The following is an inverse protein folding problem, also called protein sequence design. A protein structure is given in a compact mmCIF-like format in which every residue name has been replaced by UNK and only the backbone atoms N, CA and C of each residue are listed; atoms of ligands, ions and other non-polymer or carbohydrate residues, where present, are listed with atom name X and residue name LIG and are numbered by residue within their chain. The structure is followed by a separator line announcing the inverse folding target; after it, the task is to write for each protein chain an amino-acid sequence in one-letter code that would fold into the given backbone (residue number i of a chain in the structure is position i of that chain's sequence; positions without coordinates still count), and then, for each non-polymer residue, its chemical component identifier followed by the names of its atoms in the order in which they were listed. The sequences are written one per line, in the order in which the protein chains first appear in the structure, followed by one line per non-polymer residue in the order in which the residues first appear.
data_IF_044673034996
#
_entry.id   IF_044673034996
#
_cell.length_a   1.000
_cell.length_b   1.000
_cell.length_c   1.000
_cell.angle_alpha   90.00
_cell.angle_beta   90.00
_cell.angle_gamma   90.00
#
_symmetry.space_group_name_H-M   'P 1'
#
loop_
_entity.id
_entity.type
_entity.pdbx_description
1 polymer ?
#
# COMPACT_ATOMS: atom_id res chain seq x y z
N UNK A 1 26.01 -42.35 27.76
CA UNK A 1 25.60 -41.76 26.30
C UNK A 1 25.32 -40.40 27.24
N UNK A 2 26.34 -39.25 26.40
CA UNK A 2 26.09 -38.11 26.37
C UNK A 2 25.45 -37.23 25.64
N UNK A 3 24.51 -36.90 25.94
CA UNK A 3 23.48 -36.10 25.52
C UNK A 3 23.86 -34.67 25.33
N UNK A 4 24.27 -33.94 24.16
CA UNK A 4 24.81 -32.28 23.95
C UNK A 4 23.84 -31.86 23.64
N UNK A 5 23.42 -31.03 24.56
CA UNK A 5 22.44 -29.76 24.95
C UNK A 5 22.87 -28.60 23.66
N UNK A 6 21.83 -28.15 23.08
CA UNK A 6 21.94 -27.68 22.25
C UNK A 6 22.24 -25.78 22.47
N UNK A 7 23.04 -25.20 22.12
CA UNK A 7 23.21 -24.07 22.60
C UNK A 7 22.11 -23.26 22.09
N UNK A 8 21.36 -22.38 22.65
CA UNK A 8 20.73 -21.09 22.20
C UNK A 8 21.54 -20.24 22.15
N UNK A 9 22.06 -20.12 20.45
CA UNK A 9 22.47 -18.77 20.07
C UNK A 9 21.62 -17.04 20.26
N UNK A 10 21.94 -16.31 20.98
CA UNK A 10 21.08 -15.76 21.39
C UNK A 10 20.60 -14.54 19.90
N UNK A 11 19.49 -14.26 19.79
CA UNK A 11 19.07 -13.51 18.32
C UNK A 11 19.50 -12.18 18.88
N UNK A 12 20.30 -11.40 17.83
CA UNK A 12 20.67 -9.77 17.86
C UNK A 12 19.57 -9.05 18.49
N UNK A 13 19.09 -8.57 19.57
CA UNK A 13 17.91 -7.60 19.68
C UNK A 13 18.23 -6.54 18.76
N UNK A 14 17.92 -6.35 17.84
CA UNK A 14 16.74 -5.11 17.31
C UNK A 14 16.73 -4.15 18.16
N UNK A 15 17.71 -3.23 18.04
CA UNK A 15 17.58 -1.54 18.58
C UNK A 15 16.25 -1.40 18.24
N UNK A 16 15.24 -0.70 19.56
CA UNK A 16 13.68 -0.10 18.58
C UNK A 16 14.17 1.17 18.17
N UNK A 17 14.26 0.87 16.62
CA UNK A 17 14.52 2.26 15.94
C UNK A 17 12.72 2.89 15.73
N UNK A 18 12.69 3.99 16.65
CA UNK A 18 11.36 4.49 16.60
C UNK A 18 11.00 5.02 15.14
N UNK A 19 9.94 4.14 14.90
CA UNK A 19 10.00 4.36 13.22
C UNK A 19 9.30 5.79 13.17
N UNK A 20 9.76 6.76 12.50
CA UNK A 20 9.71 8.44 12.06
C UNK A 20 8.43 7.61 10.77
N UNK A 21 7.54 7.88 11.31
CA UNK A 21 5.84 7.52 10.22
C UNK A 21 5.98 8.54 8.94
N UNK A 22 6.44 8.17 8.03
CA UNK A 22 6.52 9.02 6.59
C UNK A 22 5.31 9.79 7.12
N UNK A 23 5.96 11.52 6.47
CA UNK A 23 5.12 12.51 6.53
C UNK A 23 4.31 12.42 5.18
N UNK A 24 2.97 12.81 4.55
CA UNK A 24 2.54 12.88 3.67
C UNK A 24 2.87 13.74 2.63
N UNK A 25 3.35 13.72 1.40
CA UNK A 25 3.98 14.30 0.43
C UNK A 25 2.50 15.11 -0.23
N UNK A 26 2.86 16.40 -0.80
CA UNK A 26 2.05 17.15 -1.43
C UNK A 26 1.26 16.39 -2.55
N UNK A 27 0.06 16.12 -2.42
CA UNK A 27 -1.04 15.71 -3.44
C UNK A 27 -0.87 16.62 -5.17
N UNK A 28 -0.81 15.55 -6.15
CA UNK A 28 -0.67 15.72 -7.33
C UNK A 28 -1.65 16.51 -7.70
N UNK A 29 -1.43 17.98 -8.28
CA UNK A 29 -2.12 18.99 -8.90
C UNK A 29 -2.57 17.99 -10.42
N UNK A 30 -3.81 18.09 -10.54
CA UNK A 30 -4.34 17.27 -11.84
C UNK A 30 -5.11 18.67 -12.24
N UNK A 31 -4.85 18.54 -13.93
CA UNK A 31 -5.13 19.61 -14.49
C UNK A 31 -6.54 19.44 -14.41
N UNK A 32 -7.01 20.74 -14.82
CA UNK A 32 -8.81 21.31 -15.13
C UNK A 32 -9.39 20.02 -15.46
N UNK A 33 -10.45 19.98 -15.40
CA UNK A 33 -11.74 19.02 -16.00
C UNK A 33 -11.89 19.80 -16.81
N UNK A 34 -11.98 19.35 -18.42
CA UNK A 34 -12.81 19.56 -19.70
C UNK A 34 -14.31 19.24 -19.40
N UNK A 35 -14.70 20.17 -19.57
CA UNK A 35 -16.73 20.05 -19.62
C UNK A 35 -17.06 18.73 -20.50
N UNK A 36 -17.30 18.11 -19.91
CA UNK A 36 -18.10 16.87 -20.33
C UNK A 36 -17.23 15.49 -20.95
N UNK A 37 -15.99 15.72 -19.89
CA UNK A 37 -14.64 14.40 -20.01
C UNK A 37 -14.56 14.48 -18.77
N UNK A 38 -15.31 13.54 -17.95
CA UNK A 38 -15.12 13.08 -16.68
C UNK A 38 -13.79 12.63 -16.28
N UNK A 39 -12.94 12.99 -15.22
CA UNK A 39 -11.35 12.23 -14.95
C UNK A 39 -11.95 10.64 -14.49
N UNK A 40 -11.27 10.39 -15.23
CA UNK A 40 -11.43 8.47 -14.80
C UNK A 40 -10.29 8.04 -13.38
N UNK A 41 -10.72 7.46 -12.86
CA UNK A 41 -10.08 7.58 -11.25
C UNK A 41 -10.10 5.60 -10.82
N UNK A 42 -9.21 5.63 -10.84
CA UNK A 42 -8.93 3.81 -10.81
C UNK A 42 -9.12 4.07 -9.03
N UNK A 43 -9.51 2.81 -8.49
CA UNK A 43 -8.95 2.54 -6.90
C UNK A 43 -8.54 0.51 -7.11
N UNK A 44 -7.45 0.88 -6.39
CA UNK A 44 -6.32 -0.23 -7.01
C UNK A 44 -5.63 -0.53 -5.31
N UNK A 45 -5.79 -2.13 -5.39
CA UNK A 45 -4.96 -2.85 -4.44
C UNK A 45 -5.88 -3.84 -3.34
N UNK A 46 -5.58 -4.05 -2.26
CA UNK A 46 -6.11 -5.52 -1.73
C UNK A 46 -7.48 -5.06 -0.75
N UNK A 47 -7.65 -5.72 0.35
CA UNK A 47 -8.42 -5.53 1.39
C UNK A 47 -8.61 -4.40 1.84
N UNK A 48 -7.74 -3.82 2.02
CA UNK A 48 -7.21 -2.04 2.51
C UNK A 48 -7.79 -1.11 1.52
N UNK A 49 -7.96 -1.17 -0.04
CA UNK A 49 -8.97 -0.52 -0.81
C UNK A 49 -10.63 -1.04 -1.10
N UNK A 50 -10.73 -2.66 -0.61
CA UNK A 50 -11.85 -3.11 -1.06
C UNK A 50 -12.84 -3.00 -0.20
N UNK A 51 -12.15 -3.18 1.28
CA UNK A 51 -13.19 -2.89 2.70
C UNK A 51 -13.20 -1.70 3.40
N UNK A 52 -11.37 -0.87 3.20
CA UNK A 52 -11.40 -0.03 4.10
C UNK A 52 -11.71 1.23 3.34
N UNK A 53 -11.26 1.91 1.90
CA UNK A 53 -11.30 2.84 1.63
C UNK A 53 -12.62 3.06 0.54
N UNK A 54 -12.88 1.77 -0.43
CA UNK A 54 -13.72 1.89 -1.76
C UNK A 54 -15.05 2.66 -1.08
N UNK A 55 -15.96 2.21 -0.22
CA UNK A 55 -17.44 2.24 -0.18
C UNK A 55 -17.51 4.55 -0.07
N UNK A 56 -15.94 4.72 1.29
CA UNK A 56 -16.03 6.13 0.95
C UNK A 56 -16.21 6.82 -0.38
N UNK A 57 -15.08 6.13 -0.89
CA UNK A 57 -14.76 7.32 -2.26
C UNK A 57 -15.70 7.03 -3.36
N UNK A 58 -16.38 5.80 -3.58
CA UNK A 58 -17.53 5.73 -4.16
C UNK A 58 -18.79 6.53 -3.85
N UNK A 59 -18.58 6.37 -2.73
CA UNK A 59 -19.93 7.54 -2.10
C UNK A 59 -19.51 9.08 -2.63
N UNK A 60 -18.68 9.27 -1.81
CA UNK A 60 -17.81 10.90 -2.11
C UNK A 60 -18.17 11.42 -3.50
N UNK A 61 -17.55 10.79 -4.60
CA UNK A 61 -17.43 10.56 -5.80
C UNK A 61 -18.82 10.55 -7.01
N UNK A 62 -19.69 9.82 -6.38
CA UNK A 62 -21.09 9.41 -7.04
C UNK A 62 -22.16 10.43 -6.66
N UNK A 63 -22.10 11.71 -6.58
CA UNK A 63 -22.71 12.73 -7.34
C UNK A 63 -22.14 13.87 -7.75
N UNK A 64 -20.65 13.58 -8.37
CA UNK A 64 -19.93 14.39 -8.87
C UNK A 64 -19.75 13.74 -10.45
N UNK A 65 -20.50 14.60 -11.18
CA UNK A 65 -20.07 13.79 -13.17
C UNK A 65 -18.89 14.07 -13.79
N UNK A 66 -17.97 14.90 -12.82
CA UNK A 66 -16.95 15.24 -13.24
C UNK A 66 -15.94 14.19 -13.14
N UNK A 67 -16.37 12.71 -12.43
CA UNK A 67 -15.62 11.69 -12.05
C UNK A 67 -15.86 10.09 -11.86
N UNK A 68 -15.36 9.75 -12.74
CA UNK A 68 -15.47 8.39 -13.37
C UNK A 68 -14.65 7.64 -12.38
N UNK A 69 -15.32 6.08 -11.88
CA UNK A 69 -14.19 5.59 -10.93
C UNK A 69 -14.13 4.17 -11.21
N UNK A 70 -13.35 3.51 -11.62
CA UNK A 70 -12.69 2.20 -11.87
C UNK A 70 -12.45 1.06 -10.43
N UNK A 71 -12.83 0.21 -10.40
CA UNK A 71 -12.45 -0.97 -9.54
C UNK A 71 -11.46 -2.15 -9.72
N UNK A 72 -10.33 -1.66 -9.26
CA UNK A 72 -9.40 -2.45 -9.71
C UNK A 72 -8.68 -2.81 -8.54
N UNK A 73 -9.47 -3.27 -7.59
CA UNK A 73 -8.99 -3.78 -6.30
C UNK A 73 -9.58 -5.42 -6.25
N UNK A 74 -8.53 -6.31 -5.24
CA UNK A 74 -8.71 -7.63 -5.23
C UNK A 74 -8.22 -8.31 -3.46
N UNK A 75 -9.53 -8.61 -2.75
CA UNK A 75 -9.07 -8.79 -1.14
C UNK A 75 -8.24 -10.10 -0.92
N UNK A 76 -7.27 -10.32 -0.03
CA UNK A 76 -6.47 -11.15 0.54
C UNK A 76 -4.97 -11.35 -0.79
N UNK A 77 -4.68 -10.57 -1.79
CA UNK A 77 -3.91 -10.11 -2.53
C UNK A 77 -2.62 -8.93 -2.06
N UNK A 78 -1.60 -8.81 -2.73
CA UNK A 78 -0.37 -8.60 -2.59
C UNK A 78 0.79 -8.13 -3.34
N UNK A 79 1.49 -7.61 -3.43
CA UNK A 79 3.03 -7.35 -3.93
C UNK A 79 4.14 -8.84 -3.83
N UNK A 80 3.90 -8.93 -2.48
CA UNK A 80 4.91 -9.91 -1.66
C UNK A 80 4.65 -11.24 -2.73
N UNK A 81 3.18 -11.84 -2.97
CA UNK A 81 2.86 -12.87 -3.67
C UNK A 81 2.40 -13.09 -5.32
N UNK A 82 3.00 -12.55 -6.15
CA UNK A 82 2.58 -12.86 -7.70
C UNK A 82 2.56 -14.28 -8.32
N UNK A 83 2.55 -15.65 -7.17
CA UNK A 83 2.32 -16.68 -7.90
C UNK A 83 1.02 -17.06 -7.32
N UNK A 84 0.56 -16.01 -6.17
CA UNK A 84 -0.89 -16.25 -6.10
C UNK A 84 -1.77 -15.13 -6.84
N UNK A 85 -1.40 -13.85 -6.62
CA UNK A 85 -2.18 -13.01 -8.05
C UNK A 85 -1.00 -11.81 -7.89
N UNK A 86 -0.47 -12.09 -9.87
CA UNK A 86 0.38 -11.11 -10.31
C UNK A 86 -0.74 -9.69 -10.27
N UNK A 87 -0.07 -8.64 -10.11
CA UNK A 87 -0.58 -7.52 -9.95
C UNK A 87 -0.46 -6.95 -11.54
N UNK A 88 0.71 -7.09 -12.07
CA UNK A 88 1.51 -6.57 -13.40
C UNK A 88 0.75 -7.41 -14.46
N UNK A 89 -0.01 -8.42 -14.27
CA UNK A 89 -1.12 -9.24 -15.49
C UNK A 89 -2.85 -8.87 -15.01
N UNK A 90 -2.92 -8.73 -13.73
CA UNK A 90 -4.24 -8.39 -13.38
C UNK A 90 -5.05 -7.40 -13.96
N UNK A 91 -3.89 -6.13 -13.07
CA UNK A 91 -4.20 -4.65 -13.12
C UNK A 91 -4.65 -4.18 -14.61
N UNK A 92 -3.83 -4.42 -15.65
CA UNK A 92 -4.36 -4.26 -16.94
C UNK A 92 -5.84 -5.06 -17.35
N UNK A 93 -5.93 -6.13 -17.12
CA UNK A 93 -7.06 -6.55 -17.36
C UNK A 93 -8.81 -5.99 -16.42
N UNK A 94 -8.48 -5.71 -15.32
CA UNK A 94 -9.17 -5.18 -14.54
C UNK A 94 -9.56 -4.24 -15.24
N UNK A 95 -8.59 -2.66 -15.65
CA UNK A 95 -8.74 -1.79 -16.30
C UNK A 95 -9.56 -1.70 -17.53
N UNK A 96 -9.30 -2.72 -18.12
CA UNK A 96 -9.27 -3.21 -20.08
C UNK A 96 -8.99 -1.83 -20.61
N UNK A 97 -9.93 -1.56 -21.29
CA UNK A 97 -9.18 -0.38 -22.83
C UNK A 97 -9.51 1.33 -21.57
N UNK A 98 -9.64 1.49 -20.14
CA UNK A 98 -9.48 2.29 -19.66
C UNK A 98 -8.27 3.41 -19.18
N UNK A 99 -8.13 4.72 -19.58
CA UNK A 99 -6.80 4.99 -19.69
C UNK A 99 -7.12 6.05 -18.27
N UNK A 100 -6.82 5.53 -16.65
CA UNK A 100 -6.87 6.27 -15.78
C UNK A 100 -6.29 7.87 -15.47
N UNK A 101 -6.94 8.67 -15.09
CA UNK A 101 -6.11 10.02 -14.61
C UNK A 101 -4.93 9.65 -13.89
N UNK A 102 -5.77 9.15 -13.09
CA UNK A 102 -5.48 9.01 -11.65
C UNK A 102 -5.16 7.62 -10.94
N UNK A 103 -4.58 7.32 -9.87
CA UNK A 103 -5.06 5.82 -9.74
C UNK A 103 -4.91 5.71 -8.33
N UNK A 104 -5.72 5.80 -6.99
CA UNK A 104 -5.80 5.57 -5.52
C UNK A 104 -5.06 4.46 -5.36
N UNK A 105 -3.93 4.00 -4.23
CA UNK A 105 -3.29 2.32 -4.32
C UNK A 105 -3.66 2.56 -2.56
N UNK A 106 -4.08 1.12 -2.07
CA UNK A 106 -4.36 0.95 -0.82
C UNK A 106 -3.64 -0.49 -0.74
N UNK A 107 -2.53 -0.97 -0.87
CA UNK A 107 -2.16 -2.68 -0.72
C UNK A 107 -0.68 -2.73 0.00
N UNK A 108 -0.82 -3.56 0.71
CA UNK A 108 0.24 -4.23 1.53
C UNK A 108 0.08 -4.75 2.79
N UNK A 109 -1.68 -5.15 3.11
CA UNK A 109 -1.47 -5.40 4.51
C UNK A 109 -1.10 -7.18 3.94
N UNK A 110 -1.30 -7.72 3.42
CA UNK A 110 -0.54 -8.99 2.83
C UNK A 110 0.93 -9.40 2.82
N UNK A 111 1.34 -8.49 2.81
CA UNK A 111 2.73 -8.71 2.49
C UNK A 111 3.84 -8.80 3.72
N UNK A 112 3.62 -8.94 4.61
CA UNK A 112 4.39 -8.49 6.08
C UNK A 112 4.86 -10.37 5.75
N UNK A 113 5.24 -11.02 4.77
CA UNK A 113 5.15 -12.20 5.54
C UNK A 113 6.67 -13.17 4.38
N UNK A 114 7.43 -14.08 4.50
CA UNK A 114 8.43 -14.46 3.69
C UNK A 114 8.14 -14.84 2.30
N UNK A 115 8.29 -14.66 1.67
CA UNK A 115 8.38 -15.32 -0.15
C UNK A 115 9.50 -16.03 -1.12
N UNK A 116 9.07 -16.80 -1.39
CA UNK A 116 10.07 -17.77 -2.90
C UNK A 116 10.75 -17.07 -3.80
N UNK A 117 11.77 -16.82 -4.28
CA UNK A 117 11.92 -16.14 -5.03
C UNK A 117 13.41 -16.57 -5.67
N UNK A 118 13.33 -16.94 -6.99
CA UNK A 118 14.48 -17.58 -7.88
C UNK A 118 15.51 -19.40 -6.52
N UNK A 119 13.79 -19.52 -6.06
CA UNK A 119 14.04 -21.04 -5.81
C UNK A 119 14.86 -21.09 -3.85
N UNK A 120 14.68 -19.50 -4.23
CA UNK A 120 15.40 -19.14 -1.94
C UNK A 120 14.25 -18.53 -1.37
N UNK A 121 13.70 -18.98 -0.36
CA UNK A 121 13.28 -18.35 0.81
C UNK A 121 13.48 -17.17 1.32
N UNK A 122 13.05 -16.18 0.93
CA UNK A 122 13.59 -15.10 1.30
C UNK A 122 12.74 -14.52 2.88
N UNK A 123 13.12 -14.32 3.76
CA UNK A 123 12.62 -14.15 5.00
C UNK A 123 12.37 -12.23 4.94
N UNK A 124 11.13 -12.25 5.60
CA UNK A 124 10.16 -11.03 5.45
C UNK A 124 11.28 -9.88 6.22
N UNK A 125 11.38 -8.86 5.75
CA UNK A 125 12.54 -7.39 6.38
C UNK A 125 13.91 -8.32 6.28
N UNK A 126 14.25 -9.59 5.88
CA UNK A 126 15.78 -9.81 5.34
C UNK A 126 16.37 -8.71 4.57
N UNK A 127 17.20 -8.35 3.73
CA UNK A 127 17.90 -7.24 3.15
C UNK A 127 17.40 -7.32 1.51
N UNK A 128 17.57 -9.37 1.40
CA UNK A 128 17.12 -9.67 0.27
C UNK A 128 15.88 -9.65 -0.38
N UNK A 129 14.62 -9.64 0.52
CA UNK A 129 13.55 -9.60 0.90
C UNK A 129 13.34 -8.33 0.75
N UNK A 130 13.80 -7.05 1.15
CA UNK A 130 13.32 -5.40 0.88
C UNK A 130 13.82 -5.39 -0.47
N UNK A 131 15.02 -5.71 -0.89
CA UNK A 131 15.29 -5.23 -2.51
C UNK A 131 14.52 -5.88 -3.17
N UNK A 132 13.85 -7.21 -3.36
CA UNK A 132 12.78 -7.56 -3.79
C UNK A 132 11.77 -6.84 -4.14
N UNK A 133 11.04 -6.83 -3.03
CA UNK A 133 9.75 -5.95 -2.74
C UNK A 133 9.62 -4.48 -3.32
N UNK A 134 10.61 -3.99 -2.93
CA UNK A 134 11.13 -2.64 -3.45
C UNK A 134 10.74 -2.50 -5.13
N UNK A 135 11.72 -3.69 -5.67
CA UNK A 135 11.06 -3.92 -7.09
C UNK A 135 10.05 -3.94 -7.61
N UNK A 136 9.23 -4.75 -7.01
CA UNK A 136 7.88 -5.05 -7.16
C UNK A 136 7.17 -3.91 -6.75
N UNK A 137 7.19 -3.06 -6.10
CA UNK A 137 6.64 -1.74 -5.75
C UNK A 137 6.80 -0.74 -7.17
N UNK A 138 8.15 -0.79 -7.59
CA UNK A 138 8.62 0.08 -8.55
C UNK A 138 8.15 -0.52 -10.07
N UNK A 139 8.22 -2.16 -10.00
CA UNK A 139 7.50 -2.26 -11.14
C UNK A 139 5.75 -2.06 -11.91
N UNK A 140 5.22 -1.95 -9.77
CA UNK A 140 3.79 -1.76 -10.34
C UNK A 140 3.41 -0.14 -10.22
N UNK A 141 4.30 0.55 -9.95
CA UNK A 141 4.21 1.99 -10.03
C UNK A 141 3.96 2.70 -11.53
N UNK A 142 5.39 1.73 -11.96
CA UNK A 142 5.56 2.20 -13.19
C UNK A 142 4.53 1.35 -14.51
N UNK A 143 3.79 0.37 -14.23
CA UNK A 143 2.67 0.20 -15.03
C UNK A 143 1.62 0.69 -14.85
N UNK A 144 1.21 1.69 -13.49
CA UNK A 144 0.46 2.73 -13.10
C UNK A 144 0.64 3.76 -13.60
N UNK A 145 1.68 4.15 -13.91
CA UNK A 145 1.92 5.68 -14.72
C UNK A 145 2.21 5.68 -15.97
N UNK A 146 2.26 4.71 -16.17
CA UNK A 146 2.99 4.17 -18.25
C UNK A 146 2.15 5.49 -18.85
N UNK A 147 0.68 5.49 -18.60
CA UNK A 147 -0.03 6.53 -19.23
C UNK A 147 -0.26 7.95 -18.88
N UNK A 148 0.82 8.23 -18.01
CA UNK A 148 0.92 9.40 -17.52
C UNK A 148 -0.32 9.67 -16.43
N UNK A 149 -1.26 9.04 -16.11
CA UNK A 149 -1.76 8.69 -14.69
C UNK A 149 -0.74 9.04 -13.34
N UNK A 150 -1.77 9.94 -12.35
CA UNK A 150 -0.89 10.12 -11.15
C UNK A 150 -1.35 9.07 -10.70
N UNK A 151 -0.30 8.53 -9.17
CA UNK A 151 -0.80 7.68 -8.24
C UNK A 151 -0.65 8.49 -7.15
N UNK A 152 -2.00 8.19 -5.98
CA UNK A 152 -2.12 8.18 -4.75
C UNK A 152 -1.60 6.83 -3.88
N UNK A 153 -0.64 6.68 -3.40
CA UNK A 153 -0.16 5.94 -2.79
C UNK A 153 -0.52 5.88 -1.18
N UNK A 154 -1.44 5.41 -0.78
CA UNK A 154 -2.11 5.40 0.50
C UNK A 154 -1.35 4.43 1.65
N UNK A 155 -0.58 4.85 2.60
CA UNK A 155 0.10 3.60 3.74
C UNK A 155 -0.65 3.14 4.26
N UNK A 156 -0.83 2.01 4.88
CA UNK A 156 -0.82 1.02 5.85
C UNK A 156 -1.28 2.03 7.14
N UNK A 157 -3.04 1.72 7.78
CA UNK A 157 -3.38 2.31 8.94
C UNK A 157 -2.78 1.56 10.11
N UNK A 158 -2.95 2.29 11.09
CA UNK A 158 -2.07 1.36 12.43
C UNK A 158 -2.96 0.16 12.79
N UNK A 159 -2.41 -1.19 13.17
CA UNK A 159 -3.30 -2.03 13.31
C UNK A 159 -3.16 -2.43 14.51
N UNK A 160 -4.61 -3.24 15.24
CA UNK A 160 -4.56 -3.82 16.95
C UNK A 160 -4.16 -4.45 17.28
N UNK A 161 -3.20 -5.43 16.33
CA UNK A 161 -2.23 -6.94 16.75
C UNK A 161 -0.92 -5.76 16.14
N UNK A 162 -0.47 -5.77 17.86
CA UNK A 162 1.00 -5.18 17.80
C UNK A 162 2.11 -6.21 16.58
N UNK A 163 2.43 -7.06 16.73
CA UNK A 163 2.82 -7.43 15.67
C UNK A 163 2.56 -6.98 13.98
N UNK A 164 1.09 -7.54 14.07
CA UNK A 164 1.17 -6.87 12.28
C UNK A 164 0.86 -5.38 12.24
N UNK A 165 1.20 -4.31 13.42
CA UNK A 165 1.24 -3.20 12.95
C UNK A 165 2.80 -3.05 12.80
N UNK A 166 3.96 -3.63 13.23
CA UNK A 166 5.40 -3.53 13.43
C UNK A 166 5.31 -4.37 11.77
N UNK A 167 5.07 -4.88 11.22
CA UNK A 167 4.77 -5.21 9.79
C UNK A 167 4.48 -4.26 8.75
N UNK A 168 3.32 -3.61 9.16
CA UNK A 168 2.36 -2.51 8.58
C UNK A 168 3.05 -1.31 8.70
N UNK A 169 4.25 -1.13 9.40
CA UNK A 169 4.91 0.28 9.45
C UNK A 169 6.23 -0.30 9.03
N UNK A 170 6.67 -1.47 8.82
CA UNK A 170 8.27 -1.64 7.94
C UNK A 170 7.48 -1.77 6.82
N UNK A 171 6.32 -2.29 6.03
CA UNK A 171 5.82 -2.41 4.49
C UNK A 171 6.09 -0.70 4.43
N UNK A 172 4.66 -0.10 5.12
CA UNK A 172 4.77 1.36 4.81
C UNK A 172 6.38 2.43 4.91
N UNK A 173 7.24 1.94 5.22
CA UNK A 173 8.83 2.34 5.55
C UNK A 173 9.06 2.00 3.94
N UNK A 174 9.04 1.15 3.75
CA UNK A 174 9.92 0.53 2.48
C UNK A 174 8.86 1.21 1.16
N UNK A 175 7.39 0.59 1.20
CA UNK A 175 6.77 1.45 0.18
C UNK A 175 6.85 3.26 0.09
N UNK A 176 7.01 3.67 0.94
CA UNK A 176 7.83 5.34 1.10
C UNK A 176 8.84 5.20 0.36
N UNK A 177 10.03 4.90 0.22
CA UNK A 177 11.33 4.64 0.28
C UNK A 177 11.04 4.68 -1.63
N UNK A 178 10.12 3.95 -2.08
CA UNK A 178 9.86 4.03 -3.71
C UNK A 178 8.92 4.90 -4.46
N UNK A 179 7.86 5.43 -3.19
CA UNK A 179 6.71 6.16 -3.42
C UNK A 179 7.23 7.60 -3.74
N UNK A 180 8.18 8.25 -2.94
CA UNK A 180 9.07 9.34 -2.60
C UNK A 180 10.01 9.84 -4.00
N UNK A 181 10.30 8.56 -4.61
CA UNK A 181 11.19 8.86 -5.49
C UNK A 181 10.65 9.22 -6.78
N UNK A 182 9.36 8.07 -7.27
CA UNK A 182 8.68 8.27 -8.23
C UNK A 182 8.15 9.50 -8.83
N UNK A 183 8.63 10.06 -9.38
CA UNK A 183 7.72 11.87 -10.33
C UNK A 183 6.26 11.71 -10.18
N UNK A 184 5.28 10.97 -10.37
CA UNK A 184 4.04 10.76 -10.53
C UNK A 184 3.52 10.54 -9.54
N UNK A 185 3.95 10.07 -8.15
CA UNK A 185 3.53 9.09 -7.10
C UNK A 185 3.66 9.97 -5.97
N UNK A 186 1.97 9.99 -5.69
CA UNK A 186 2.60 10.78 -3.91
C UNK A 186 1.96 10.26 -2.88
N UNK A 187 2.85 10.16 -2.00
CA UNK A 187 2.56 9.32 -0.40
C UNK A 187 1.56 9.69 0.55
N UNK A 188 0.33 9.08 0.90
CA UNK A 188 -0.44 9.78 1.91
C UNK A 188 -0.49 8.84 2.82
N UNK A 189 -0.13 9.40 4.11
CA UNK A 189 -0.35 9.13 5.29
C UNK A 189 -1.76 8.90 6.21
N UNK A 190 -2.20 7.77 6.16
CA UNK A 190 -3.47 8.21 6.64
C UNK A 190 -3.68 8.56 8.57
N UNK A 191 -2.39 7.72 8.96
CA UNK A 191 -1.95 8.40 10.08
C UNK A 191 -2.75 9.53 11.59
N UNK A 192 -2.85 10.60 10.78
CA UNK A 192 -3.20 11.53 11.43
C UNK A 192 -4.84 12.03 11.50
N UNK A 193 -5.03 10.81 10.77
CA UNK A 193 -6.62 11.17 10.49
C UNK A 193 -7.60 10.11 11.20
N UNK A 194 -6.39 8.76 11.38
CA UNK A 194 -7.04 7.95 11.97
C UNK A 194 -6.60 7.39 12.76
N UNK A 195 -5.41 7.45 13.74
CA UNK A 195 -4.55 6.93 14.51
C UNK A 195 -5.44 7.42 16.00
N UNK A 196 -4.51 7.33 17.09
CA UNK A 196 -4.91 8.01 18.28
C UNK A 196 -3.46 9.43 18.20
N UNK A 197 -3.69 10.32 19.50
CA UNK A 197 -2.58 11.63 19.21
C UNK A 197 -1.18 10.67 19.31
N UNK A 198 -1.11 9.49 19.40
CA UNK A 198 0.11 9.06 19.47
C UNK A 198 0.48 8.42 18.21
N UNK A 199 -0.53 8.43 16.88
CA UNK A 199 -0.71 7.50 15.82
C UNK A 199 -1.07 6.10 15.95
N UNK A 200 -1.30 5.62 17.37
CA UNK A 200 -1.29 4.29 17.53
C UNK A 200 -3.12 3.90 17.02
N UNK A 201 -3.07 2.34 17.23
CA UNK A 201 -4.58 1.85 16.99
C UNK A 201 -5.67 2.18 17.85
N UNK A 202 -6.85 2.97 16.77
CA UNK A 202 -8.15 3.34 17.82
C UNK A 202 -8.91 2.09 17.17
N UNK A 203 -9.92 2.38 18.10
CA UNK A 203 -11.30 1.00 17.69
C UNK A 203 -12.04 2.04 17.40
N UNK A 204 -12.39 2.79 17.80
CA UNK A 204 -13.81 4.12 17.39
C UNK A 204 -13.06 5.68 17.63
N UNK A 205 -13.73 5.74 16.47
CA UNK A 205 -13.21 7.14 16.16
C UNK A 205 -14.58 8.26 16.08
N UNK A 206 -14.66 9.23 16.92
CA UNK A 206 -15.52 10.40 17.00
C UNK A 206 -15.47 10.86 15.48
N UNK A 207 -16.45 10.77 14.26
CA UNK A 207 -16.75 11.62 13.90
C UNK A 207 -17.03 12.96 13.79
N UNK A 208 -16.67 14.42 13.11
CA UNK A 208 -17.53 15.60 13.49
C UNK A 208 -18.97 15.73 13.99
N UNK A 209 -19.79 14.73 13.88
CA UNK A 209 -21.47 14.99 13.84
C UNK A 209 -21.57 14.26 15.17
N UNK A 210 -20.79 13.59 15.69
CA UNK A 210 -20.59 12.52 17.31
C UNK A 210 -20.22 11.33 16.98
#
# INVERSE_FOLDING_TARGET
VSGRSAANLPHPALSPLSPSTPTSTPLPQLAAVTKGQPRVVALAGDSMMAVGLSDILLRETAANPNVRVIKAFRSGTGLARPDVFDWMEEYPAMIGSEQPDAVIVAIGANDGQGFQEDGKVLAFGSDAWVQVYQQRIAAFLSLLTQNGATVVWVGLPPMKSAQFNEKAAEINRIAYTVVSKTPQATWWNPLPYIGDESGAYREFQTTPDG
#
